data_IF_326395420808
#
_entry.id   IF_326395420808
#
_cell.length_a   1.000
_cell.length_b   1.000
_cell.length_c   1.000
_cell.angle_alpha   90.00
_cell.angle_beta   90.00
_cell.angle_gamma   90.00
#
_symmetry.space_group_name_H-M   'P 1'
#
loop_
_entity.id
_entity.type
_entity.pdbx_description
1 polymer ?
#
# COMPACT_ATOMS: atom_id res chain seq x y z
N UNK A 1 -22.91 -15.39 -90.68
CA UNK A 1 -23.63 -15.05 -89.54
C UNK A 1 -25.00 -15.96 -88.87
N UNK A 2 -24.51 -16.26 -88.23
CA UNK A 2 -25.13 -17.48 -87.49
C UNK A 2 -27.02 -17.29 -87.25
N UNK A 3 -27.39 -18.55 -87.50
CA UNK A 3 -28.61 -19.27 -87.15
C UNK A 3 -28.79 -19.16 -85.70
N UNK A 4 -30.17 -18.61 -85.45
CA UNK A 4 -31.41 -19.44 -84.74
C UNK A 4 -30.90 -20.22 -84.03
N UNK A 5 -31.54 -20.05 -82.61
CA UNK A 5 -32.64 -20.42 -81.79
C UNK A 5 -33.10 -20.44 -80.11
N UNK A 6 -34.07 -20.43 -79.98
CA UNK A 6 -35.37 -21.10 -78.85
C UNK A 6 -34.96 -20.20 -77.43
N UNK A 7 -35.84 -19.82 -76.69
CA UNK A 7 -36.47 -19.94 -75.79
C UNK A 7 -36.18 -21.08 -75.05
N UNK A 8 -36.12 -20.40 -73.30
CA UNK A 8 -36.70 -21.33 -72.61
C UNK A 8 -35.91 -20.78 -71.22
N UNK A 9 -37.53 -19.90 -70.19
CA UNK A 9 -37.34 -20.11 -68.83
C UNK A 9 -36.70 -20.88 -68.09
N UNK A 10 -35.68 -20.41 -67.14
CA UNK A 10 -35.98 -21.28 -65.90
C UNK A 10 -35.64 -20.29 -64.80
N UNK A 11 -36.31 -20.36 -63.39
CA UNK A 11 -36.22 -20.16 -62.44
C UNK A 11 -34.76 -20.40 -61.60
N UNK A 12 -34.05 -19.62 -61.11
CA UNK A 12 -33.21 -20.24 -59.63
C UNK A 12 -33.43 -19.76 -58.31
N UNK A 13 -33.91 -20.81 -57.46
CA UNK A 13 -33.67 -20.54 -56.11
C UNK A 13 -32.60 -19.71 -55.20
N UNK A 14 -33.50 -19.11 -54.78
CA UNK A 14 -32.08 -17.82 -53.92
C UNK A 14 -32.33 -18.65 -52.15
N UNK A 15 -31.78 -19.48 -52.02
CA UNK A 15 -31.07 -19.99 -50.21
C UNK A 15 -30.42 -18.57 -50.07
N UNK A 16 -31.00 -18.04 -48.91
CA UNK A 16 -29.66 -16.89 -47.99
C UNK A 16 -28.99 -18.17 -47.29
N UNK A 17 -27.48 -17.95 -47.39
CA UNK A 17 -26.51 -18.27 -46.67
C UNK A 17 -26.82 -17.38 -45.29
N UNK A 18 -26.80 -17.80 -44.37
CA UNK A 18 -26.93 -17.01 -42.68
C UNK A 18 -25.05 -16.89 -42.78
N UNK A 19 -24.41 -16.03 -43.08
CA UNK A 19 -22.72 -15.48 -42.67
C UNK A 19 -22.85 -15.55 -40.79
N UNK A 20 -22.57 -16.33 -40.02
CA UNK A 20 -22.48 -15.97 -39.14
C UNK A 20 -21.07 -15.38 -38.89
N UNK A 21 -21.10 -14.05 -38.23
CA UNK A 21 -19.81 -13.42 -37.80
C UNK A 21 -19.65 -13.33 -36.86
N UNK A 22 -18.55 -14.57 -36.42
CA UNK A 22 -18.06 -14.77 -34.74
C UNK A 22 -16.36 -14.01 -34.79
N UNK A 23 -17.51 -12.83 -33.99
CA UNK A 23 -16.13 -11.65 -33.78
C UNK A 23 -15.67 -12.32 -32.39
N UNK A 24 -14.40 -13.03 -32.43
CA UNK A 24 -13.85 -13.09 -31.58
C UNK A 24 -12.95 -11.94 -30.81
N UNK A 25 -13.49 -11.21 -29.83
CA UNK A 25 -12.94 -10.37 -29.36
C UNK A 25 -11.33 -10.98 -28.50
N UNK A 26 -10.90 -10.58 -29.25
CA UNK A 26 -9.22 -11.09 -28.75
C UNK A 26 -9.13 -9.93 -27.36
N UNK A 27 -9.42 -10.44 -26.41
CA UNK A 27 -8.52 -9.67 -25.65
C UNK A 27 -6.75 -9.99 -25.41
N UNK A 28 -6.49 -8.65 -25.42
CA UNK A 28 -4.95 -8.47 -25.70
C UNK A 28 -4.58 -8.89 -24.09
N UNK A 29 -3.90 -10.17 -24.01
CA UNK A 29 -3.74 -10.93 -23.16
C UNK A 29 -2.15 -9.35 -22.46
N UNK A 30 -2.07 -8.56 -21.27
CA UNK A 30 -1.05 -8.04 -21.23
C UNK A 30 0.60 -8.77 -21.06
N UNK A 31 0.72 -9.03 -21.89
CA UNK A 31 2.45 -9.18 -22.08
C UNK A 31 2.92 -8.77 -21.03
N UNK A 32 3.64 -10.43 -20.29
CA UNK A 32 4.39 -10.21 -19.34
C UNK A 32 5.77 -9.37 -18.86
N UNK A 33 5.70 -8.17 -18.49
CA UNK A 33 6.90 -7.56 -18.84
C UNK A 33 8.06 -8.57 -18.59
N UNK A 34 9.23 -7.86 -19.13
CA UNK A 34 10.47 -8.85 -19.18
C UNK A 34 10.85 -8.30 -18.07
N UNK A 35 10.76 -7.50 -17.49
CA UNK A 35 11.17 -7.23 -16.02
C UNK A 35 9.68 -6.51 -15.46
N UNK A 36 9.99 -7.12 -14.17
CA UNK A 36 8.82 -6.14 -13.16
C UNK A 36 9.68 -5.08 -12.15
N UNK A 37 9.75 -3.91 -12.13
CA UNK A 37 10.58 -3.10 -11.75
C UNK A 37 9.60 -3.09 -10.18
N UNK A 38 9.84 -2.65 -8.70
CA UNK A 38 8.86 -2.88 -7.65
C UNK A 38 9.38 -1.93 -6.92
N UNK A 39 8.79 -0.25 -6.64
CA UNK A 39 9.26 0.43 -5.84
C UNK A 39 9.18 0.12 -4.31
N UNK A 40 10.32 0.42 -3.50
CA UNK A 40 9.78 -0.10 -2.26
C UNK A 40 10.59 0.48 -1.60
N UNK A 41 10.60 0.72 -0.07
CA UNK A 41 11.05 2.00 1.11
C UNK A 41 12.83 0.68 1.53
N UNK A 42 13.56 1.74 1.66
CA UNK A 42 14.06 0.92 2.45
C UNK A 42 14.70 0.64 3.66
N UNK A 43 15.22 -0.26 4.32
CA UNK A 43 14.84 -1.00 5.89
C UNK A 43 14.18 -2.51 5.83
N UNK A 44 12.98 -2.10 6.60
CA UNK A 44 12.03 -3.25 6.60
C UNK A 44 11.48 -4.00 5.04
N UNK A 45 10.79 -3.30 3.94
CA UNK A 45 10.93 -3.66 2.95
C UNK A 45 11.48 -3.93 1.95
N UNK A 46 12.89 -3.57 1.82
CA UNK A 46 14.14 -4.30 0.97
C UNK A 46 14.15 -5.34 2.01
N UNK A 47 14.89 -5.35 2.96
CA UNK A 47 14.48 -7.10 3.49
C UNK A 47 14.35 -8.13 2.97
N UNK A 48 12.76 -7.73 2.63
CA UNK A 48 11.31 -8.68 2.71
C UNK A 48 11.92 -8.87 0.87
N UNK A 49 12.21 -7.59 0.17
CA UNK A 49 12.39 -7.36 -0.80
C UNK A 49 13.16 -8.42 -1.74
N UNK A 50 14.05 -8.74 -1.00
CA UNK A 50 15.20 -9.85 -1.11
C UNK A 50 14.70 -11.08 -1.08
N UNK A 51 14.31 -11.39 -0.34
CA UNK A 51 13.54 -12.78 -0.13
C UNK A 51 12.53 -13.17 -1.36
N UNK A 52 11.55 -12.34 -1.64
CA UNK A 52 10.54 -12.29 -2.49
C UNK A 52 11.49 -12.44 -3.81
N UNK A 53 12.52 -11.89 -4.11
CA UNK A 53 13.15 -11.98 -5.27
C UNK A 53 13.57 -13.17 -5.58
N UNK A 54 14.47 -14.02 -4.44
CA UNK A 54 14.77 -15.08 -4.57
C UNK A 54 13.47 -16.14 -4.71
N UNK A 55 12.32 -15.93 -4.29
CA UNK A 55 11.34 -16.91 -4.87
C UNK A 55 10.69 -16.62 -6.05
N UNK A 56 10.26 -15.32 -6.26
CA UNK A 56 10.12 -14.62 -7.33
C UNK A 56 11.06 -15.34 -8.63
N UNK A 57 12.81 -15.59 -8.36
CA UNK A 57 13.31 -16.39 -9.72
C UNK A 57 13.24 -17.62 -10.11
N UNK A 58 12.43 -18.59 -8.76
CA UNK A 58 12.63 -20.14 -8.91
C UNK A 58 11.58 -20.02 -9.58
N UNK A 59 10.55 -19.11 -9.64
CA UNK A 59 9.36 -19.19 -10.18
C UNK A 59 9.30 -19.17 -12.06
N UNK A 60 10.19 -18.55 -12.37
CA UNK A 60 10.54 -17.80 -13.69
C UNK A 60 10.44 -16.97 -13.76
N UNK A 61 9.87 -15.44 -12.78
CA UNK A 61 9.63 -14.05 -12.74
C UNK A 61 10.93 -13.21 -12.49
N UNK A 62 11.19 -12.58 -13.59
CA UNK A 62 12.42 -11.76 -13.22
C UNK A 62 11.64 -10.37 -12.86
N UNK A 63 12.15 -10.26 -10.83
CA UNK A 63 12.04 -9.02 -10.57
C UNK A 63 12.63 -8.13 -9.96
N UNK A 64 12.88 -7.15 -10.04
CA UNK A 64 14.04 -6.21 -9.21
C UNK A 64 12.99 -5.11 -8.66
N UNK A 65 13.37 -4.95 -7.49
CA UNK A 65 12.90 -3.79 -6.19
C UNK A 65 14.16 -2.76 -6.26
N UNK A 66 13.29 -1.48 -6.54
CA UNK A 66 13.90 -0.37 -6.80
C UNK A 66 13.71 0.24 -5.70
N UNK A 67 14.93 0.85 -4.92
CA UNK A 67 15.03 1.04 -3.43
C UNK A 67 15.02 2.82 -3.58
N UNK A 68 13.37 3.16 -2.70
CA UNK A 68 13.51 4.72 -3.28
C UNK A 68 13.09 5.18 -1.81
N UNK A 69 14.43 6.46 -2.20
CA UNK A 69 14.97 7.01 -0.94
C UNK A 69 14.19 8.53 -1.03
N UNK A 70 13.65 9.38 0.59
CA UNK A 70 13.24 10.35 0.86
C UNK A 70 11.92 10.79 0.11
N UNK A 71 12.05 11.65 -0.35
CA UNK A 71 10.49 12.00 -1.00
C UNK A 71 9.68 11.81 -1.97
N UNK A 72 11.15 10.86 -2.59
CA UNK A 72 10.78 10.12 -4.24
C UNK A 72 9.32 9.47 -4.01
N UNK A 73 8.25 9.27 -4.78
CA UNK A 73 6.94 8.81 -4.84
C UNK A 73 6.74 7.55 -5.52
N UNK A 74 6.91 6.74 -4.32
CA UNK A 74 6.59 5.12 -5.38
C UNK A 74 5.05 5.17 -6.49
N UNK A 75 4.02 5.88 -5.49
CA UNK A 75 3.07 5.92 -6.62
C UNK A 75 2.88 6.04 -8.03
N UNK A 76 3.72 7.40 -7.86
CA UNK A 76 3.57 8.19 -9.10
C UNK A 76 4.75 7.56 -10.37
N UNK A 77 5.78 6.53 -9.67
CA UNK A 77 6.67 6.07 -10.76
C UNK A 77 5.54 4.84 -10.97
N UNK A 78 4.64 4.05 -10.45
CA UNK A 78 3.66 3.25 -10.99
C UNK A 78 3.03 3.73 -12.18
N UNK A 79 2.46 5.36 -11.51
CA UNK A 79 1.33 5.95 -12.67
C UNK A 79 1.97 6.18 -13.36
N UNK A 80 3.05 6.66 -14.07
CA UNK A 80 3.91 7.10 -14.75
C UNK A 80 4.00 6.06 -16.06
N UNK A 81 4.40 5.07 -15.21
CA UNK A 81 4.89 3.80 -15.89
C UNK A 81 6.87 3.58 -16.07
N UNK A 82 7.21 4.34 -15.13
CA UNK A 82 8.35 3.79 -14.53
C UNK A 82 8.77 2.38 -13.74
N UNK A 83 8.21 2.44 -12.91
CA UNK A 83 7.62 0.98 -11.86
C UNK A 83 6.60 0.23 -12.58
N UNK A 84 6.60 -1.11 -12.41
CA UNK A 84 5.09 -2.36 -12.45
C UNK A 84 4.16 -1.97 -11.39
N UNK A 85 4.63 -2.09 -10.15
CA UNK A 85 4.26 -2.20 -8.76
C UNK A 85 5.32 -1.28 -7.72
N UNK A 86 4.05 -1.01 -6.64
CA UNK A 86 5.10 -0.43 -5.83
C UNK A 86 4.94 -1.07 -4.07
N UNK A 87 5.36 -1.56 -3.07
CA UNK A 87 4.72 -2.11 -1.98
C UNK A 87 5.51 -1.61 -1.09
N UNK A 88 5.52 -0.50 -0.30
CA UNK A 88 5.22 0.57 1.03
C UNK A 88 4.34 1.62 1.48
N UNK A 89 2.85 0.75 1.28
CA UNK A 89 1.77 1.54 1.58
C UNK A 89 0.63 0.53 2.39
N UNK A 90 -0.02 1.10 3.23
CA UNK A 90 -1.77 0.59 3.38
C UNK A 90 -3.10 1.06 2.69
N UNK A 91 -3.92 0.52 2.68
CA UNK A 91 -4.85 0.36 1.64
C UNK A 91 -5.68 2.25 2.03
N UNK A 92 -5.76 2.62 2.80
CA UNK A 92 -6.24 3.86 3.41
C UNK A 92 -5.35 5.37 2.53
N UNK A 93 -4.13 4.72 2.79
CA UNK A 93 -2.83 5.82 2.04
C UNK A 93 -3.02 5.28 0.78
N UNK A 94 -3.25 4.83 0.29
CA UNK A 94 -3.77 4.53 -1.01
C UNK A 94 -4.72 5.26 -1.79
N UNK A 95 -5.54 4.78 -1.40
CA UNK A 95 -7.33 5.78 -1.61
C UNK A 95 -6.71 7.08 -1.06
N UNK A 96 -6.05 7.72 -0.06
CA UNK A 96 -6.24 9.07 0.08
C UNK A 96 -5.16 9.62 -0.87
N UNK A 97 -4.32 9.31 -1.58
CA UNK A 97 -3.47 9.20 -2.79
C UNK A 97 -4.08 9.36 -4.41
N UNK A 98 -5.22 8.27 -4.05
CA UNK A 98 -5.41 8.41 -5.71
C UNK A 98 -6.80 9.78 -5.29
N UNK A 99 -7.07 9.70 -4.49
CA UNK A 99 -8.12 11.08 -4.47
C UNK A 99 -7.66 12.59 -4.51
N UNK A 100 -6.14 12.90 -3.84
CA UNK A 100 -5.35 13.91 -3.76
C UNK A 100 -5.09 13.73 -5.28
N UNK A 101 -4.53 12.96 -6.25
CA UNK A 101 -3.46 12.83 -7.30
C UNK A 101 -3.65 12.78 -8.48
N UNK A 102 -5.03 12.02 -8.31
CA UNK A 102 -6.05 11.42 -9.42
C UNK A 102 -5.45 10.45 -10.50
N UNK A 103 -5.21 9.76 -9.27
CA UNK A 103 -3.85 8.17 -9.76
C UNK A 103 -4.87 6.91 -9.51
N UNK A 104 -5.12 6.21 -10.64
CA UNK A 104 -5.95 5.11 -10.90
C UNK A 104 -4.69 3.77 -10.44
N UNK A 105 -4.30 3.78 -9.01
CA UNK A 105 -3.62 2.76 -8.63
C UNK A 105 -4.80 1.54 -7.88
N UNK A 106 -4.55 0.39 -7.73
CA UNK A 106 -5.09 -0.35 -7.04
C UNK A 106 -4.21 -1.54 -6.31
N UNK A 107 -5.04 -2.47 -5.36
CA UNK A 107 -4.78 -2.93 -4.70
C UNK A 107 -4.19 -4.24 -5.61
N UNK A 108 -3.39 -5.03 -5.72
CA UNK A 108 -2.71 -6.34 -6.36
C UNK A 108 -2.92 -7.58 -5.28
N UNK A 109 -2.53 -7.08 -4.00
CA UNK A 109 -2.67 -7.84 -2.92
C UNK A 109 -2.29 -7.48 -1.44
N UNK A 110 -2.53 -8.31 -0.48
CA UNK A 110 -1.99 -7.89 0.69
C UNK A 110 -0.35 -8.29 1.54
N UNK A 111 0.04 -7.65 1.92
CA UNK A 111 1.69 -7.99 2.50
C UNK A 111 1.80 -8.14 4.07
N UNK A 112 1.95 -7.02 4.92
CA UNK A 112 1.97 -7.26 6.22
C UNK A 112 1.79 -6.15 6.82
N UNK A 113 1.08 -6.20 8.35
CA UNK A 113 0.78 -4.64 9.12
C UNK A 113 2.46 -4.30 10.05
N UNK A 114 2.42 -3.16 9.67
CA UNK A 114 3.65 -2.65 10.57
C UNK A 114 2.72 -1.38 11.64
N UNK A 115 2.37 -1.54 12.83
CA UNK A 115 1.82 -0.82 13.60
C UNK A 115 2.27 0.23 13.77
N UNK A 116 2.08 1.31 13.34
CA UNK A 116 2.65 2.93 14.14
C UNK A 116 2.85 2.79 15.20
N UNK A 117 3.86 3.54 16.37
CA UNK A 117 4.34 3.45 17.64
C UNK A 117 4.67 5.00 17.84
N UNK A 118 3.81 5.28 19.06
CA UNK A 118 4.54 6.98 19.14
C UNK A 118 6.44 6.00 20.13
N UNK A 119 7.19 6.71 19.75
CA UNK A 119 8.62 6.76 20.68
C UNK A 119 8.91 8.16 21.41
N UNK A 120 9.62 7.81 22.78
CA UNK A 120 10.09 8.99 23.02
C UNK A 120 11.58 8.62 23.45
N UNK A 121 12.27 9.71 23.55
CA UNK A 121 13.64 9.65 24.32
C UNK A 121 13.87 9.28 25.78
N UNK A 122 13.07 10.21 26.00
CA UNK A 122 12.80 11.03 27.83
C UNK A 122 11.76 9.90 28.31
N UNK A 123 10.45 9.89 27.85
CA UNK A 123 9.41 9.41 28.46
C UNK A 123 9.25 7.72 28.23
N UNK A 124 8.47 7.06 28.78
CA UNK A 124 8.12 6.20 29.02
C UNK A 124 7.04 5.46 28.70
N UNK A 125 6.06 6.61 28.82
CA UNK A 125 4.29 6.35 28.26
C UNK A 125 3.79 7.46 27.97
N UNK A 126 2.80 7.38 27.09
CA UNK A 126 2.37 9.11 27.11
C UNK A 126 1.70 10.01 28.17
N UNK A 127 1.25 8.61 29.27
CA UNK A 127 0.64 9.56 30.49
C UNK A 127 1.88 10.41 31.20
N UNK A 128 2.74 10.06 30.86
CA UNK A 128 4.10 10.76 31.36
C UNK A 128 4.47 12.14 31.05
N UNK A 129 4.08 12.26 29.84
CA UNK A 129 4.36 14.06 29.03
C UNK A 129 3.91 15.20 30.03
N UNK A 130 4.61 16.07 30.32
CA UNK A 130 4.47 17.28 31.15
C UNK A 130 3.22 17.77 29.87
N UNK A 131 2.77 18.68 30.85
CA UNK A 131 1.67 19.52 30.13
C UNK A 131 3.08 20.61 29.17
N UNK A 132 2.14 21.32 28.05
CA UNK A 132 2.76 21.74 27.07
C UNK A 132 4.02 20.83 26.08
N UNK A 133 3.94 19.76 26.01
CA UNK A 133 4.63 18.78 26.23
C UNK A 133 4.41 18.83 23.98
N UNK A 134 5.25 19.26 23.56
CA UNK A 134 5.22 18.53 21.67
C UNK A 134 5.14 17.45 21.71
N UNK A 135 4.36 17.03 20.63
CA UNK A 135 4.01 15.44 20.25
C UNK A 135 3.85 15.54 19.06
N UNK A 136 4.70 15.02 18.13
CA UNK A 136 4.97 14.76 16.63
C UNK A 136 4.01 14.04 15.96
N UNK A 137 3.35 14.01 15.24
CA UNK A 137 2.13 13.32 14.58
C UNK A 137 2.36 13.44 12.84
N UNK A 138 1.77 12.53 11.98
CA UNK A 138 2.57 12.43 10.75
C UNK A 138 1.39 13.43 10.26
N UNK A 139 1.40 14.39 8.81
CA UNK A 139 0.70 15.18 8.50
C UNK A 139 0.05 14.88 7.32
N UNK A 140 0.41 13.84 6.79
CA UNK A 140 -0.61 13.04 5.91
C UNK A 140 -1.78 12.57 6.10
N UNK A 141 -2.54 12.38 5.77
CA UNK A 141 -4.29 12.02 6.53
C UNK A 141 -4.21 10.82 7.01
N UNK A 142 -4.13 9.47 6.21
CA UNK A 142 -4.01 8.46 6.47
C UNK A 142 -3.20 7.79 8.01
N UNK A 143 -1.81 8.73 7.80
CA UNK A 143 -1.19 8.00 8.92
C UNK A 143 -1.01 8.70 10.22
N UNK A 144 -1.75 10.19 9.68
CA UNK A 144 -2.14 11.24 11.21
C UNK A 144 -3.49 10.86 11.69
N UNK A 145 -4.36 9.85 11.12
CA UNK A 145 -5.68 9.07 11.53
C UNK A 145 -4.87 8.37 12.63
N UNK A 146 -4.36 7.49 12.42
CA UNK A 146 -3.30 5.95 12.72
C UNK A 146 -3.00 6.77 14.21
N UNK A 147 -2.13 7.91 14.34
CA UNK A 147 -1.55 8.32 15.38
C UNK A 147 -2.60 8.74 16.49
N UNK A 148 -3.23 9.62 15.78
CA UNK A 148 -4.34 10.47 16.71
C UNK A 148 -5.93 9.49 17.37
N UNK A 149 -5.94 8.07 16.50
CA UNK A 149 -6.50 6.95 17.01
C UNK A 149 -5.61 6.18 18.28
N UNK A 150 -3.99 5.99 18.11
CA UNK A 150 -3.48 5.71 19.14
C UNK A 150 -3.49 6.71 20.30
N UNK A 151 -3.66 8.16 19.90
CA UNK A 151 -3.60 9.00 21.54
C UNK A 151 -4.94 8.65 21.78
N UNK A 152 -6.13 8.45 21.61
CA UNK A 152 -7.44 8.29 21.87
C UNK A 152 -7.59 7.18 22.59
N UNK A 153 -6.75 6.09 22.23
CA UNK A 153 -6.98 4.40 22.73
C UNK A 153 -6.08 4.62 24.09
N UNK A 154 -4.89 5.96 24.13
CA UNK A 154 -4.49 5.65 25.18
C UNK A 154 -4.67 7.25 26.19
N UNK A 155 -6.09 7.32 26.05
CA UNK A 155 -6.77 8.40 26.66
C UNK A 155 -5.74 9.88 26.69
N UNK A 156 -5.62 9.98 26.08
CA UNK A 156 -4.62 11.53 25.49
C UNK A 156 -5.60 12.35 25.03
N UNK A 157 -6.40 12.20 24.02
CA UNK A 157 -7.53 12.78 24.02
C UNK A 157 -8.57 12.18 23.31
N UNK A 158 -9.71 12.80 22.71
CA UNK A 158 -11.34 12.21 22.55
C UNK A 158 -11.30 12.64 21.02
N UNK A 159 -11.80 11.73 19.89
CA UNK A 159 -12.09 12.50 18.71
C UNK A 159 -13.94 12.54 18.73
N UNK A 160 -14.36 13.12 17.79
CA UNK A 160 -15.68 12.68 17.27
C UNK A 160 -16.31 11.55 17.13
N UNK A 161 -17.64 11.35 17.65
CA UNK A 161 -17.92 10.04 17.77
C UNK A 161 -18.46 9.81 16.22
N UNK A 162 -18.32 8.34 15.71
CA UNK A 162 -19.21 8.11 14.12
C UNK A 162 -18.21 7.99 13.40
N UNK A 163 -16.92 8.23 13.62
CA UNK A 163 -15.45 7.53 13.30
C UNK A 163 -14.83 6.31 12.65
N UNK A 164 -14.68 5.81 11.72
CA UNK A 164 -14.22 4.34 10.88
C UNK A 164 -12.98 4.87 10.37
N UNK A 165 -11.65 3.97 10.87
CA UNK A 165 -10.87 4.15 10.38
C UNK A 165 -10.37 2.90 9.27
N UNK A 166 -11.56 2.13 8.84
CA UNK A 166 -11.65 1.41 7.25
C UNK A 166 -12.71 2.16 6.44
N UNK A 167 -13.18 3.39 7.05
CA UNK A 167 -13.69 4.54 5.69
C UNK A 167 -13.47 5.38 5.46
N UNK A 168 -12.80 6.45 6.82
CA UNK A 168 -12.35 7.52 6.14
C UNK A 168 -11.40 8.10 7.50
N UNK A 169 -11.19 9.12 7.43
CA UNK A 169 -10.00 9.84 8.24
C UNK A 169 -10.11 10.88 9.10
N UNK A 170 -9.48 11.02 10.14
CA UNK A 170 -9.67 12.00 11.08
C UNK A 170 -8.59 12.98 11.31
N UNK A 171 -8.88 14.34 11.69
CA UNK A 171 -7.77 15.43 11.68
C UNK A 171 -8.19 15.97 13.28
N UNK A 172 -6.97 16.77 13.32
CA UNK A 172 -7.44 17.73 14.09
C UNK A 172 -8.54 18.74 14.88
N UNK A 173 -9.28 18.55 13.41
CA UNK A 173 -10.24 19.18 13.71
C UNK A 173 -11.62 17.95 13.99
N UNK A 174 -11.18 17.05 14.75
CA UNK A 174 -12.13 16.09 14.99
C UNK A 174 -11.86 15.74 16.49
N UNK A 175 -10.78 16.44 17.32
CA UNK A 175 -10.75 16.44 18.15
C UNK A 175 -11.46 17.15 18.98
N UNK A 176 -12.07 16.35 20.22
CA UNK A 176 -13.38 17.06 20.95
C UNK A 176 -13.40 17.63 22.15
N UNK A 177 -11.72 16.62 22.69
CA UNK A 177 -11.24 16.84 24.17
C UNK A 177 -9.77 16.68 24.29
N UNK A 178 -8.85 17.39 24.99
CA UNK A 178 -7.22 17.32 25.09
C UNK A 178 -7.50 16.73 26.63
N UNK A 179 -7.39 15.69 27.22
CA UNK A 179 -7.65 15.04 28.54
C UNK A 179 -5.96 15.35 29.03
N UNK A 180 -4.90 15.19 27.98
CA UNK A 180 -3.24 15.52 28.34
C UNK A 180 -3.52 16.56 27.70
N UNK A 181 -3.01 18.15 28.56
CA UNK A 181 -2.53 19.27 27.73
C UNK A 181 -1.28 19.33 26.89
N UNK A 182 -1.03 17.93 25.64
CA UNK A 182 0.13 18.19 25.10
C UNK A 182 -0.55 19.27 23.73
N UNK A 183 0.46 19.37 22.92
CA UNK A 183 0.58 20.31 21.30
C UNK A 183 1.19 19.20 20.30
N UNK A 184 -0.21 19.09 20.09
CA UNK A 184 -0.02 17.96 18.49
C UNK A 184 0.81 18.80 17.20
N UNK A 185 1.92 18.70 16.79
CA UNK A 185 2.73 19.42 15.95
C UNK A 185 2.67 18.24 14.69
N UNK A 186 2.27 18.74 13.66
CA UNK A 186 2.30 17.91 11.99
C UNK A 186 3.96 18.27 11.70
N UNK A 187 3.80 16.74 11.42
CA UNK A 187 5.07 16.82 10.93
C UNK A 187 5.20 15.77 9.21
N UNK A 188 6.16 15.62 8.50
CA UNK A 188 6.40 14.93 7.34
C UNK A 188 6.62 13.24 7.99
N UNK A 189 5.93 12.16 7.95
CA UNK A 189 6.16 10.78 8.19
C UNK A 189 8.01 10.75 8.11
N UNK A 190 8.92 10.90 7.02
CA UNK A 190 10.21 11.00 6.77
C UNK A 190 10.70 11.27 7.56
N UNK A 191 10.31 12.56 8.57
CA UNK A 191 11.50 13.53 9.68
C UNK A 191 11.36 13.05 10.65
N UNK A 192 9.90 13.00 11.07
CA UNK A 192 9.86 12.41 12.51
C UNK A 192 10.63 11.65 13.35
N UNK A 193 11.25 10.89 12.59
CA UNK A 193 12.30 9.80 13.89
C UNK A 193 13.37 11.06 14.35
N UNK A 194 13.21 11.83 13.15
CA UNK A 194 14.67 12.77 13.25
C UNK A 194 14.70 14.10 14.13
N UNK A 195 13.53 14.23 14.22
CA UNK A 195 12.98 15.19 15.34
C UNK A 195 12.33 14.75 16.54
N UNK A 196 12.94 13.28 16.93
CA UNK A 196 12.74 12.74 18.19
C UNK A 196 13.52 13.66 19.70
N UNK A 197 14.61 14.00 18.92
CA UNK A 197 15.59 14.79 19.94
C UNK A 197 14.93 16.46 20.68
N UNK A 198 14.26 16.88 19.03
CA UNK A 198 13.68 18.09 19.66
C UNK A 198 11.85 18.04 20.20
N UNK A 199 11.43 17.03 19.95
CA UNK A 199 10.00 16.38 20.77
C UNK A 199 10.14 15.41 22.06
N UNK A 200 8.85 15.79 22.42
CA UNK A 200 8.70 15.20 23.87
C UNK A 200 8.36 13.48 23.51
N UNK A 201 7.54 13.46 22.71
CA UNK A 201 7.24 11.98 21.92
C UNK A 201 6.64 12.22 20.49
N UNK A 202 7.21 11.07 19.57
CA UNK A 202 6.32 11.12 17.60
C UNK A 202 6.20 9.95 17.48
N UNK A 203 4.66 10.13 16.80
CA UNK A 203 4.48 9.04 15.95
C UNK A 203 4.92 8.30 15.01
N UNK A 204 6.09 7.69 14.78
CA UNK A 204 6.52 7.39 13.51
C UNK A 204 6.01 5.79 13.19
N UNK A 205 5.80 5.95 11.69
CA UNK A 205 5.65 4.42 10.75
C UNK A 205 7.01 3.84 10.69
N UNK A 206 6.45 2.63 11.12
CA UNK A 206 7.52 1.51 11.24
C UNK A 206 8.67 1.60 10.77
N UNK A 207 8.78 1.30 8.91
CA UNK A 207 9.86 1.82 7.99
C UNK A 207 10.94 2.87 8.28
N UNK A 208 9.99 4.48 8.78
CA UNK A 208 10.84 5.02 9.34
C UNK A 208 11.85 4.96 10.58
N UNK A 209 10.75 4.26 11.57
CA UNK A 209 11.51 3.77 12.73
C UNK A 209 12.46 2.78 12.90
N UNK A 210 12.25 1.80 11.63
CA UNK A 210 13.48 0.91 11.19
C UNK A 210 14.62 1.25 11.04
N UNK A 211 15.24 2.28 10.45
CA UNK A 211 16.03 2.80 9.89
C UNK A 211 16.73 3.90 11.06
N UNK A 212 15.76 4.18 11.51
CA UNK A 212 16.44 4.62 12.81
C UNK A 212 17.03 3.94 14.28
N UNK A 213 16.62 2.55 14.00
CA UNK A 213 17.30 1.64 15.18
C UNK A 213 16.19 1.42 16.32
N UNK A 214 14.70 1.98 15.84
CA UNK A 214 13.54 1.42 16.40
C UNK A 214 13.14 0.73 16.52
N UNK A 215 12.43 -0.18 17.14
CA UNK A 215 11.56 -1.35 16.80
C UNK A 215 10.19 -0.50 17.87
N UNK A 216 8.77 -1.07 17.04
CA UNK A 216 7.94 -1.07 18.11
C UNK A 216 7.51 -1.74 19.43
N UNK A 217 7.82 -3.27 19.42
CA UNK A 217 7.85 -3.65 20.35
C UNK A 217 8.71 -3.40 21.75
N UNK A 218 9.51 -3.27 21.16
CA UNK A 218 11.01 -2.70 22.34
C UNK A 218 10.68 -1.43 22.72
N UNK A 219 10.98 -0.28 21.99
CA UNK A 219 10.85 1.42 22.53
C UNK A 219 9.90 2.00 22.53
N UNK A 220 8.91 1.53 21.69
CA UNK A 220 7.31 2.36 21.48
C UNK A 220 6.85 2.11 22.90
N UNK A 221 6.88 3.18 23.00
CA UNK A 221 5.71 4.29 24.37
C UNK A 221 4.56 3.96 24.35
N UNK A 222 3.80 3.40 23.19
CA UNK A 222 2.62 3.17 22.91
C UNK A 222 2.35 2.84 21.13
N UNK A 223 1.80 1.73 21.57
CA UNK A 223 1.96 0.81 19.86
C UNK A 223 0.31 0.81 19.48
N UNK A 224 0.03 1.15 18.02
CA UNK A 224 -0.88 0.72 17.55
C UNK A 224 -1.91 -0.78 17.86
N UNK A 225 -2.59 -1.01 18.05
CA UNK A 225 -3.72 -2.11 18.11
C UNK A 225 -3.72 -3.06 16.81
N UNK A 226 -3.23 -4.31 16.95
CA UNK A 226 -3.26 -5.49 16.27
C UNK A 226 -5.28 -5.36 15.40
N UNK A 227 -5.81 -5.57 16.45
CA UNK A 227 -7.17 -6.04 16.30
C UNK A 227 -7.93 -5.10 15.55
N UNK A 228 -8.32 -5.67 14.55
CA UNK A 228 -9.40 -4.45 13.62
C UNK A 228 -8.74 -3.04 12.74
N UNK A 229 -7.51 -3.56 12.44
CA UNK A 229 -6.12 -2.65 12.34
C UNK A 229 -6.85 -2.62 10.44
N UNK A 230 -6.99 -1.99 10.54
CA UNK A 230 -7.04 -0.73 8.67
C UNK A 230 -5.72 -1.16 7.46
N UNK A 231 -4.95 -1.13 7.72
CA UNK A 231 -3.62 -0.43 7.90
C UNK A 231 -2.62 -1.94 7.01
N UNK A 232 -2.76 -2.75 6.95
CA UNK A 232 -2.91 -3.67 5.91
C UNK A 232 -1.73 -3.45 4.85
N UNK A 233 -0.71 -3.57 4.86
CA UNK A 233 0.39 -3.32 3.14
C UNK A 233 -0.12 -3.58 2.86
N UNK A 234 0.15 -3.25 1.50
CA UNK A 234 -0.03 -3.80 -0.15
C UNK A 234 0.59 -3.76 -1.21
N UNK A 235 0.84 -4.56 -2.35
CA UNK A 235 1.48 -4.17 -3.50
C UNK A 235 0.33 -3.65 -4.71
N UNK A 236 0.46 -2.33 -4.78
CA UNK A 236 0.00 -1.44 -5.72
C UNK A 236 0.82 -1.44 -6.80
N UNK A 237 -0.91 -1.80 -7.87
CA UNK A 237 -0.34 -2.19 -9.26
C UNK A 237 -1.12 -0.61 -10.27
N UNK A 238 -1.45 -0.37 -11.40
CA UNK A 238 -1.95 0.30 -12.34
C UNK A 238 -2.98 -0.45 -12.33
N UNK A 239 -4.50 0.24 -12.28
CA UNK A 239 -5.77 -1.00 -12.54
C UNK A 239 -6.19 -1.75 -13.79
N UNK A 240 -5.24 -1.10 -14.94
CA UNK A 240 -5.61 -2.00 -15.78
C UNK A 240 -4.58 -3.38 -15.80
N UNK A 241 -3.37 -3.35 -15.30
CA UNK A 241 -2.41 -4.24 -14.65
C UNK A 241 -3.23 -5.23 -13.14
N UNK A 242 -4.41 -4.90 -12.75
CA UNK A 242 -4.83 -5.50 -11.53
C UNK A 242 -5.16 -7.25 -11.66
N UNK A 243 -5.25 -7.50 -12.99
CA UNK A 243 -5.68 -8.69 -13.42
C UNK A 243 -4.48 -9.43 -14.72
N UNK A 244 -3.66 -8.97 -14.42
CA UNK A 244 -2.17 -9.15 -15.50
C UNK A 244 -1.83 -10.53 -14.44
N UNK A 245 -1.29 -11.88 -15.41
CA UNK A 245 -0.54 -13.13 -14.70
C UNK A 245 0.70 -12.58 -14.00
N UNK A 246 1.10 -11.74 -14.47
CA UNK A 246 2.13 -11.70 -13.71
C UNK A 246 2.25 -10.63 -12.35
N UNK A 247 1.12 -9.88 -12.20
CA UNK A 247 1.07 -9.47 -10.85
C UNK A 247 0.37 -10.29 -9.78
N UNK A 248 -0.38 -11.31 -10.53
CA UNK A 248 -0.71 -12.54 -9.37
C UNK A 248 0.73 -13.27 -9.09
N UNK A 249 1.24 -13.80 -9.84
CA UNK A 249 2.57 -14.21 -9.67
C UNK A 249 3.42 -13.47 -8.85
N UNK A 250 3.75 -12.33 -8.89
CA UNK A 250 4.08 -11.32 -7.75
C UNK A 250 3.52 -11.26 -6.49
N UNK A 251 2.15 -11.65 -6.48
CA UNK A 251 1.94 -11.43 -5.31
C UNK A 251 2.00 -12.71 -4.65
N UNK A 252 1.99 -13.92 -5.55
CA UNK A 252 2.01 -15.33 -5.31
C UNK A 252 3.22 -15.65 -4.25
N UNK A 253 4.24 -15.24 -4.97
CA UNK A 253 6.16 -15.08 -4.72
C UNK A 253 5.81 -14.31 -3.77
N UNK A 254 5.37 -12.62 -3.17
CA UNK A 254 5.41 -12.28 -1.89
C UNK A 254 5.01 -12.83 -1.03
N UNK A 255 4.03 -13.47 -1.20
CA UNK A 255 2.76 -14.21 -0.14
C UNK A 255 3.36 -15.77 0.40
N UNK A 256 4.56 -16.00 -0.02
CA UNK A 256 4.95 -17.63 0.04
C UNK A 256 5.29 -18.06 1.26
N UNK A 257 5.67 -19.60 1.67
CA UNK A 257 6.25 -19.95 3.01
C UNK A 257 7.66 -18.95 3.42
N UNK A 258 8.27 -18.97 2.54
CA UNK A 258 9.42 -18.39 2.47
C UNK A 258 9.70 -16.65 3.27
N UNK A 259 8.81 -15.97 2.51
CA UNK A 259 8.84 -14.34 3.00
C UNK A 259 8.62 -14.87 4.41
N UNK A 260 6.79 -15.65 4.66
CA UNK A 260 6.24 -15.45 5.87
C UNK A 260 7.45 -15.65 6.98
N UNK A 261 7.95 -17.09 6.75
CA UNK A 261 9.18 -17.69 8.00
C UNK A 261 9.93 -15.99 8.08
N UNK A 262 10.37 -15.80 6.76
CA UNK A 262 11.65 -14.44 7.32
C UNK A 262 10.99 -13.36 7.68
N UNK A 263 9.60 -13.14 7.94
CA UNK A 263 9.11 -12.05 8.59
C UNK A 263 8.91 -12.32 9.67
N UNK A 264 8.87 -13.68 9.98
CA UNK A 264 8.12 -13.81 11.42
C UNK A 264 9.32 -14.21 12.37
N UNK A 265 10.35 -14.50 11.81
CA UNK A 265 12.15 -14.71 12.63
C UNK A 265 12.47 -13.65 12.95
N UNK A 266 12.88 -12.49 11.69
CA UNK A 266 13.35 -11.30 11.61
C UNK A 266 13.08 -10.31 12.25
N UNK A 267 11.73 -10.40 12.40
CA UNK A 267 11.02 -9.27 13.02
C UNK A 267 10.40 -9.09 14.64
N UNK A 268 9.87 -10.86 14.70
CA UNK A 268 9.60 -10.95 16.50
C UNK A 268 7.72 -10.46 16.97
N UNK A 269 7.53 -10.06 15.89
CA UNK A 269 6.32 -9.34 15.79
C UNK A 269 6.04 -8.04 15.19
N UNK A 270 7.20 -7.30 15.29
CA UNK A 270 7.29 -5.97 15.03
C UNK A 270 6.59 -5.92 13.51
N UNK A 271 6.69 -6.47 12.62
CA UNK A 271 6.05 -6.70 11.23
C UNK A 271 5.27 -8.01 11.32
N UNK A 272 3.96 -8.59 10.63
CA UNK A 272 3.11 -9.29 10.84
C UNK A 272 2.81 -9.42 9.51
N UNK A 273 2.97 -10.89 9.41
CA UNK A 273 2.07 -11.42 7.74
C UNK A 273 0.98 -11.31 7.49
N UNK A 274 0.12 -10.26 6.75
CA UNK A 274 -0.85 -10.58 6.40
C UNK A 274 -1.48 -11.03 5.10
N UNK A 275 -1.06 -12.34 4.72
CA UNK A 275 -1.60 -13.12 3.70
C UNK A 275 -1.27 -14.87 4.11
#
# INVERSE_FOLDING_TARGET
MNKRDFLRTSAAFLLPAAAGTFSALATAAATTPALIRVGVRGGVDEEIWEVVTKVAKERGLNVKPVVLSGSVSPNEGVHNGDLEANSFQHQPFLRDQNQQRGYQLVSAGDTYISPIAFYSRKYKRLADLPAGARVGIPNDPSNQTRALVVLRDQGVLDLKPGFDPFTGTASLADVTALRQKVELVEVASVVLARSLDDLAAAAIVNSFAYQAGLIATHDGIAVEKRERNPYTNLIAVRAKDQDAPWAKQLVAAYQSEPVRQFILQKYQGSVIPAF
#
